data_IF_987296169242
#
_entry.id   IF_987296169242
#
_cell.length_a   1.000
_cell.length_b   1.000
_cell.length_c   1.000
_cell.angle_alpha   90.00
_cell.angle_beta   90.00
_cell.angle_gamma   90.00
#
_symmetry.space_group_name_H-M   'P 1'
#
loop_
_entity.id
_entity.type
_entity.pdbx_description
1 polymer ?
#
# COMPACT_ATOMS: atom_id res chain seq x y z
N UNK A 1 -25.99 -6.95 3.28
CA UNK A 1 -26.41 -5.59 4.35
C UNK A 1 -26.23 -4.60 3.41
N UNK A 2 -25.57 -4.51 2.67
CA UNK A 2 -25.55 -2.84 1.90
C UNK A 2 -24.95 -3.51 -0.08
N UNK A 3 -26.43 -2.90 -0.77
CA UNK A 3 -26.31 -3.25 -2.00
C UNK A 3 -26.36 -2.13 -2.81
N UNK A 4 -25.77 -1.82 -4.14
CA UNK A 4 -26.06 -0.82 -5.05
C UNK A 4 -24.88 0.50 -4.49
N UNK A 5 -25.62 1.86 -4.52
CA UNK A 5 -25.01 2.84 -3.96
C UNK A 5 -24.53 3.29 -2.71
N UNK A 6 -25.11 2.35 -1.90
CA UNK A 6 -24.82 2.27 -0.75
C UNK A 6 -23.74 1.36 -0.17
N UNK A 7 -23.54 0.36 -0.92
CA UNK A 7 -21.97 -0.60 -0.87
C UNK A 7 -21.02 0.40 -1.92
N UNK A 8 -20.97 0.76 -2.36
CA UNK A 8 -19.81 2.08 -3.33
C UNK A 8 -19.80 2.66 -2.34
N UNK A 9 -20.51 3.71 -1.92
CA UNK A 9 -19.75 4.75 -0.65
C UNK A 9 -18.97 3.87 0.01
N UNK A 10 -19.65 3.19 0.79
CA UNK A 10 -18.92 2.53 2.43
C UNK A 10 -17.46 1.98 1.81
N UNK A 11 -16.90 1.32 0.80
CA UNK A 11 -15.95 0.92 -0.27
C UNK A 11 -15.09 2.49 -0.27
N UNK A 12 -15.61 3.05 -1.06
CA UNK A 12 -15.32 4.94 -1.51
C UNK A 12 -14.21 5.32 0.12
N UNK A 13 -15.20 5.30 1.15
CA UNK A 13 -14.93 5.35 2.73
C UNK A 13 -14.12 4.77 2.98
N UNK A 14 -13.52 3.11 3.04
CA UNK A 14 -12.98 2.38 3.42
C UNK A 14 -11.45 2.70 2.34
N UNK A 15 -11.69 2.78 1.66
CA UNK A 15 -10.53 3.32 0.62
C UNK A 15 -9.50 4.67 1.28
N UNK A 16 -10.33 5.39 1.26
CA UNK A 16 -9.82 6.33 1.53
C UNK A 16 -9.00 6.47 3.50
N UNK A 17 -9.92 5.55 4.11
CA UNK A 17 -8.80 5.20 5.68
C UNK A 17 -7.87 4.85 4.79
N UNK A 18 -7.77 3.90 4.30
CA UNK A 18 -6.84 2.84 3.78
C UNK A 18 -5.87 3.81 2.74
N UNK A 19 -6.16 4.50 2.52
CA UNK A 19 -5.20 5.51 1.64
C UNK A 19 -4.50 7.19 2.81
N UNK A 20 -5.21 7.39 3.64
CA UNK A 20 -4.88 8.36 4.72
C UNK A 20 -3.31 7.21 5.90
N UNK A 21 -4.07 6.45 6.07
CA UNK A 21 -3.84 5.84 7.48
C UNK A 21 -2.02 5.69 7.24
N UNK A 22 -1.24 5.14 5.79
CA UNK A 22 0.19 5.04 5.51
C UNK A 22 0.71 6.27 6.30
N UNK A 23 0.34 7.55 6.23
CA UNK A 23 0.58 8.91 6.58
C UNK A 23 0.70 9.23 7.94
N UNK A 24 -0.45 8.85 8.45
CA UNK A 24 -0.95 8.93 9.42
C UNK A 24 -0.17 7.95 10.81
N UNK A 25 0.37 7.07 9.81
CA UNK A 25 0.83 5.40 11.07
C UNK A 25 2.41 6.13 11.47
N UNK A 26 3.32 6.92 10.82
CA UNK A 26 4.55 7.32 11.23
C UNK A 26 4.36 8.40 11.96
N UNK A 27 3.40 9.65 11.44
CA UNK A 27 3.39 11.00 12.42
C UNK A 27 2.54 10.45 14.10
N UNK A 28 2.12 9.40 14.27
CA UNK A 28 1.59 9.50 15.36
C UNK A 28 2.39 8.33 16.04
N UNK A 29 3.08 7.16 15.40
CA UNK A 29 4.14 6.48 15.99
C UNK A 29 4.95 7.06 16.45
N UNK A 30 6.05 8.36 15.84
CA UNK A 30 7.10 8.99 16.25
C UNK A 30 6.90 9.80 17.48
N UNK A 31 5.54 10.30 17.33
CA UNK A 31 4.82 11.34 18.58
C UNK A 31 4.60 10.29 19.91
N UNK A 32 4.27 8.91 19.59
CA UNK A 32 4.23 8.33 20.79
C UNK A 32 5.68 7.78 21.03
N UNK A 33 6.15 7.26 20.30
CA UNK A 33 8.22 6.75 20.51
C UNK A 33 8.56 7.83 21.67
N UNK A 34 8.43 9.10 20.64
CA UNK A 34 9.43 10.03 21.11
C UNK A 34 8.57 10.71 23.26
N UNK A 35 7.45 10.37 23.26
CA UNK A 35 6.81 10.77 24.51
C UNK A 35 6.76 9.91 25.62
N UNK A 36 6.65 8.28 25.24
CA UNK A 36 6.61 7.53 25.71
C UNK A 36 7.14 6.03 25.66
N UNK A 37 7.72 6.06 24.56
CA UNK A 37 8.88 4.81 24.39
C UNK A 37 8.37 4.14 23.17
N UNK A 38 9.46 3.02 22.84
CA UNK A 38 8.63 2.11 21.81
C UNK A 38 7.56 1.19 22.40
N UNK A 39 7.58 0.56 23.80
CA UNK A 39 6.69 0.16 24.64
C UNK A 39 5.48 -0.07 24.50
N UNK A 40 5.02 1.76 24.58
CA UNK A 40 3.74 2.17 24.48
C UNK A 40 2.85 2.50 23.28
N UNK A 41 3.95 2.39 21.84
CA UNK A 41 3.21 1.50 20.68
C UNK A 41 2.28 0.37 20.89
N UNK A 42 3.06 -0.74 21.47
CA UNK A 42 2.23 -2.02 21.18
C UNK A 42 1.18 -1.81 22.18
N UNK A 43 1.55 -0.93 23.20
CA UNK A 43 -0.16 -1.21 24.03
C UNK A 43 -1.58 -0.14 23.17
N UNK A 44 -0.34 0.67 22.79
CA UNK A 44 -1.65 1.38 21.98
C UNK A 44 -2.69 0.63 20.58
N UNK A 45 -1.71 -0.09 19.69
CA UNK A 45 -1.95 -0.93 18.93
C UNK A 45 -3.05 -1.91 19.66
N UNK A 46 -2.81 -2.78 20.53
CA UNK A 46 -3.47 -3.58 21.50
C UNK A 46 -4.48 -3.04 21.91
N UNK A 47 -4.59 -2.04 22.58
CA UNK A 47 -6.24 -1.00 22.80
C UNK A 47 -6.86 -1.06 21.75
N UNK A 48 -6.37 -0.36 20.65
CA UNK A 48 -7.32 -0.48 19.22
C UNK A 48 -7.63 -1.68 19.03
N UNK A 49 -6.90 -2.92 19.02
CA UNK A 49 -7.51 -4.35 18.39
C UNK A 49 -8.69 -4.65 18.91
N UNK A 50 -8.26 -4.08 20.73
CA UNK A 50 -9.71 -4.55 21.61
C UNK A 50 -10.41 -4.36 21.21
N UNK A 51 -10.81 -2.76 21.26
CA UNK A 51 -11.70 -2.20 20.43
C UNK A 51 -12.51 -2.40 19.42
N UNK A 52 -11.98 -2.74 17.97
CA UNK A 52 -12.23 -3.50 16.93
C UNK A 52 -13.07 -4.47 17.01
N UNK A 53 -12.45 -5.36 17.96
CA UNK A 53 -12.72 -7.02 18.09
C UNK A 53 -13.97 -6.71 19.42
N UNK A 54 -14.31 -5.74 19.99
CA UNK A 54 -15.79 -5.62 20.80
C UNK A 54 -16.44 -5.24 19.63
N UNK A 55 -15.78 -4.04 18.70
CA UNK A 55 -17.01 -3.31 17.87
C UNK A 55 -17.72 -4.49 16.89
N UNK A 56 -16.55 -5.61 15.98
CA UNK A 56 -16.87 -6.44 15.32
C UNK A 56 -17.81 -7.75 15.96
N UNK A 57 -17.65 -8.09 17.14
CA UNK A 57 -18.21 -9.04 18.42
C UNK A 57 -20.26 -8.52 18.12
N UNK A 58 -20.02 -7.00 18.37
CA UNK A 58 -21.49 -6.06 18.18
C UNK A 58 -22.41 -5.71 17.32
N UNK A 59 -21.18 -5.33 16.69
CA UNK A 59 -21.71 -4.43 15.07
C UNK A 59 -22.13 -4.86 14.11
N UNK A 60 -21.24 -6.29 13.72
CA UNK A 60 -21.22 -6.78 12.66
C UNK A 60 -22.26 -7.88 12.87
N UNK A 61 -23.53 -8.33 11.97
CA UNK A 61 -24.29 -8.95 12.26
C UNK A 61 -23.45 -10.18 11.12
N UNK A 62 -23.89 -11.61 11.61
CA UNK A 62 -23.65 -12.88 11.15
C UNK A 62 -24.29 -12.75 9.56
N UNK A 63 -22.89 -12.86 8.79
CA UNK A 63 -23.16 -12.92 7.85
C UNK A 63 -22.97 -14.19 6.71
N UNK A 64 -22.65 -15.51 7.28
CA UNK A 64 -22.83 -16.37 7.00
C UNK A 64 -24.07 -17.78 7.99
N UNK A 65 -25.32 -17.04 7.99
CA UNK A 65 -25.95 -18.27 8.52
C UNK A 65 -25.75 -19.72 8.19
N UNK A 66 -26.17 -20.65 9.51
CA UNK A 66 -26.14 -22.67 9.12
C UNK A 66 -26.73 -22.34 7.51
N UNK A 67 -28.03 -21.96 7.45
CA UNK A 67 -28.79 -22.19 5.96
C UNK A 67 -28.13 -22.13 5.07
N UNK A 68 -27.15 -20.97 4.68
CA UNK A 68 -26.55 -20.55 3.42
C UNK A 68 -24.89 -21.15 3.81
N UNK A 69 -24.45 -22.54 4.57
CA UNK A 69 -23.07 -22.97 4.44
C UNK A 69 -23.15 -23.84 3.43
N UNK A 70 -22.70 -23.69 1.93
CA UNK A 70 -22.54 -24.19 1.10
C UNK A 70 -21.14 -25.08 1.36
N UNK A 71 -21.27 -26.54 1.39
CA UNK A 71 -20.33 -26.99 1.07
C UNK A 71 -18.68 -26.92 0.48
N UNK A 72 -18.20 -25.74 0.95
CA UNK A 72 -16.61 -25.73 0.75
C UNK A 72 -15.94 -26.95 1.12
N UNK A 73 -15.30 -27.63 0.65
CA UNK A 73 -14.20 -28.50 0.85
C UNK A 73 -13.18 -28.25 0.33
N UNK A 74 -11.58 -28.82 0.98
CA UNK A 74 -10.26 -28.82 0.80
C UNK A 74 -9.88 -28.92 -0.71
N UNK A 75 -10.87 -30.10 -0.92
CA UNK A 75 -10.31 -30.43 -2.65
C UNK A 75 -10.98 -29.44 -3.48
N UNK A 76 -12.07 -29.03 -2.86
CA UNK A 76 -12.73 -27.60 -3.95
C UNK A 76 -12.22 -26.41 -3.86
N UNK A 77 -11.48 -26.04 -2.74
CA UNK A 77 -10.47 -24.86 -2.72
C UNK A 77 -8.93 -25.37 -3.50
N UNK A 78 -8.44 -26.22 -3.47
CA UNK A 78 -7.35 -26.56 -3.80
C UNK A 78 -7.82 -26.58 -5.63
N UNK A 79 -8.78 -27.07 -6.01
CA UNK A 79 -9.10 -27.02 -7.26
C UNK A 79 -9.12 -25.67 -7.97
N UNK A 80 -9.53 -24.99 -7.13
CA UNK A 80 -9.65 -23.26 -7.59
C UNK A 80 -8.81 -22.51 -7.60
N UNK A 81 -7.68 -23.24 -6.74
CA UNK A 81 -5.96 -22.14 -6.56
C UNK A 81 -5.32 -22.87 -8.21
N UNK A 82 -5.26 -24.24 -8.04
CA UNK A 82 -5.33 -25.28 -9.32
C UNK A 82 -5.27 -24.51 -10.88
N UNK A 83 -6.56 -23.94 -11.22
CA UNK A 83 -6.89 -23.43 -11.86
C UNK A 83 -6.47 -21.79 -12.34
N UNK A 84 -6.52 -21.19 -11.30
CA UNK A 84 -5.74 -19.98 -10.79
C UNK A 84 -4.75 -19.78 -11.52
N UNK A 85 -3.51 -20.58 -10.89
CA UNK A 85 -2.12 -20.88 -11.14
C UNK A 85 -2.15 -21.33 -12.34
N UNK A 86 -3.10 -21.89 -13.55
CA UNK A 86 -2.82 -22.12 -14.68
C UNK A 86 -3.38 -21.15 -15.66
N UNK A 87 -3.88 -20.05 -15.32
CA UNK A 87 -3.84 -18.72 -16.10
C UNK A 87 -2.67 -17.63 -16.33
N UNK A 88 -2.30 -17.67 -17.23
CA UNK A 88 -1.10 -16.78 -16.80
C UNK A 88 -1.27 -15.66 -17.04
N UNK A 89 -2.37 -14.47 -17.51
CA UNK A 89 -3.15 -13.48 -17.43
C UNK A 89 -3.02 -13.21 -15.36
N UNK A 90 -4.05 -14.08 -15.09
CA UNK A 90 -4.16 -13.88 -13.33
C UNK A 90 -2.89 -13.97 -12.77
N UNK A 91 -1.22 -14.70 -13.11
CA UNK A 91 -0.72 -14.58 -12.74
C UNK A 91 0.28 -13.63 -12.85
N UNK A 92 0.23 -12.87 -14.25
CA UNK A 92 1.01 -11.63 -14.79
C UNK A 92 0.56 -10.30 -13.73
N UNK A 93 -0.81 -10.57 -13.42
CA UNK A 93 -1.61 -9.22 -12.45
C UNK A 93 -1.10 -9.51 -11.36
N UNK A 94 -1.23 -10.50 -10.61
CA UNK A 94 -0.74 -10.85 -9.31
C UNK A 94 0.53 -10.76 -9.10
N UNK A 95 1.71 -10.77 -10.38
CA UNK A 95 3.09 -10.58 -10.22
C UNK A 95 3.38 -9.38 -10.13
N UNK A 96 2.40 -8.75 -11.04
CA UNK A 96 2.42 -6.84 -11.05
C UNK A 96 2.05 -6.40 -9.89
N UNK A 97 0.82 -7.01 -9.29
CA UNK A 97 0.51 -6.06 -7.62
C UNK A 97 1.88 -6.87 -6.66
N UNK A 98 1.99 -7.85 -6.86
CA UNK A 98 3.12 -8.73 -5.62
C UNK A 98 4.27 -8.12 -5.71
N UNK A 99 4.98 -8.00 -6.27
CA UNK A 99 6.29 -6.87 -6.69
C UNK A 99 6.01 -5.71 -6.49
N UNK A 100 4.81 -4.76 -6.81
CA UNK A 100 4.95 -3.15 -6.52
C UNK A 100 4.57 -3.21 -5.11
N UNK A 101 3.86 -4.10 -4.13
CA UNK A 101 3.68 -4.33 -2.85
C UNK A 101 4.83 -4.49 -2.66
N UNK A 102 5.63 -5.84 -3.25
CA UNK A 102 7.13 -5.72 -2.13
C UNK A 102 8.01 -4.84 -2.29
N UNK A 103 8.42 -4.05 -3.63
CA UNK A 103 9.00 -3.39 -3.54
C UNK A 103 8.84 -2.10 -2.63
N UNK A 104 7.34 -1.49 -2.28
CA UNK A 104 6.92 -0.85 -1.17
C UNK A 104 7.60 -0.83 -0.01
N UNK A 105 7.39 -2.50 0.93
CA UNK A 105 7.56 -2.80 1.61
C UNK A 105 9.39 -3.00 2.19
N UNK A 106 10.20 -2.95 0.73
CA UNK A 106 11.95 -2.51 0.97
C UNK A 106 12.10 -1.75 1.18
N UNK A 107 11.08 -0.71 0.68
CA UNK A 107 12.04 0.65 0.95
C UNK A 107 11.40 1.35 2.60
N UNK A 108 10.06 0.90 3.21
CA UNK A 108 9.60 1.14 4.52
C UNK A 108 10.33 0.33 5.15
N UNK A 109 10.96 -0.66 4.98
CA UNK A 109 11.98 -1.40 6.09
C UNK A 109 13.37 -0.71 5.79
N UNK A 110 14.26 -0.42 4.71
CA UNK A 110 15.14 0.26 4.85
C UNK A 110 15.15 1.75 4.63
N UNK A 111 14.43 2.33 4.49
CA UNK A 111 14.38 3.84 4.24
C UNK A 111 14.55 4.37 5.68
N UNK A 112 14.40 3.77 6.94
CA UNK A 112 14.48 4.56 8.17
C UNK A 112 16.17 4.69 8.15
N UNK A 113 16.84 3.62 8.02
CA UNK A 113 18.39 3.19 8.33
C UNK A 113 19.28 4.37 7.07
N UNK A 114 17.98 4.16 5.71
CA UNK A 114 19.24 5.07 5.10
C UNK A 114 19.07 6.50 5.13
N UNK A 115 18.18 7.09 5.53
CA UNK A 115 17.47 8.50 6.04
C UNK A 115 18.19 8.76 6.92
N UNK A 116 18.14 8.23 7.93
CA UNK A 116 18.23 8.59 9.67
C UNK A 116 20.38 8.45 10.11
N UNK A 117 20.24 6.67 9.88
CA UNK A 117 21.77 6.22 9.91
C UNK A 117 22.58 6.87 8.47
N UNK A 118 22.57 6.26 7.77
CA UNK A 118 23.33 6.69 6.15
C UNK A 118 23.42 8.27 6.50
N UNK A 119 22.39 8.89 6.07
CA UNK A 119 21.97 10.45 5.48
C UNK A 119 22.10 11.24 6.97
N UNK A 120 22.08 11.18 8.09
CA UNK A 120 21.67 11.18 9.03
C UNK A 120 20.88 12.13 9.70
N UNK A 121 19.67 12.46 8.64
CA UNK A 121 18.37 13.18 8.98
C UNK A 121 17.91 12.67 10.61
N UNK A 122 17.53 13.70 11.19
CA UNK A 122 16.51 13.46 12.13
C UNK A 122 14.88 12.85 11.94
N UNK A 123 14.81 12.13 12.78
CA UNK A 123 13.25 10.85 12.80
C UNK A 123 12.18 12.22 12.33
N UNK A 124 11.75 13.49 12.83
CA UNK A 124 11.06 14.27 12.15
C UNK A 124 11.30 14.56 10.76
N UNK A 125 12.39 14.94 10.50
CA UNK A 125 12.66 15.22 9.13
C UNK A 125 12.52 14.16 8.09
N UNK A 126 13.00 12.77 8.73
CA UNK A 126 12.32 11.48 7.77
C UNK A 126 10.88 11.35 7.82
N UNK A 127 10.29 11.92 8.68
CA UNK A 127 8.65 11.47 8.73
C UNK A 127 8.20 12.63 7.36
N UNK A 128 8.44 14.06 7.62
CA UNK A 128 8.79 14.53 6.04
C UNK A 128 8.61 14.17 4.70
N UNK A 129 10.08 13.55 4.15
CA UNK A 129 10.47 12.79 3.52
C UNK A 129 9.50 11.47 2.75
N UNK A 130 9.16 10.85 4.27
CA UNK A 130 8.14 9.43 4.05
C UNK A 130 6.66 10.48 3.39
N UNK A 131 6.25 11.30 3.94
CA UNK A 131 5.02 11.88 4.34
C UNK A 131 4.51 12.48 2.23
N UNK A 132 5.96 13.13 2.05
CA UNK A 132 5.67 13.66 0.64
C UNK A 132 5.58 13.15 -0.49
N UNK A 133 6.21 10.93 -0.23
CA UNK A 133 6.23 10.19 -1.04
C UNK A 133 4.75 9.67 -0.67
N UNK A 134 3.95 10.07 0.11
CA UNK A 134 3.15 9.43 0.05
C UNK A 134 1.61 10.76 -0.57
N UNK A 135 2.27 11.86 -0.64
CA UNK A 135 1.39 12.69 -1.34
C UNK A 135 1.63 12.34 -2.79
N UNK A 136 2.72 12.16 -3.11
CA UNK A 136 2.98 11.14 -4.73
C UNK A 136 1.63 10.50 -5.10
N UNK A 137 1.85 9.34 -3.56
CA UNK A 137 1.39 8.32 -3.71
C UNK A 137 -0.83 8.60 -3.83
N UNK A 138 -0.96 9.58 -2.85
CA UNK A 138 -2.35 10.24 -3.18
C UNK A 138 -2.89 11.08 -4.62
N UNK A 139 -1.65 11.57 -4.86
CA UNK A 139 -1.86 12.73 -5.99
C UNK A 139 -2.49 12.05 -7.09
N UNK A 140 -1.44 10.92 -7.15
CA UNK A 140 -1.44 9.61 -8.78
C UNK A 140 -2.77 8.77 -8.29
N UNK A 141 -3.31 8.40 -7.33
CA UNK A 141 -4.24 7.97 -6.90
C UNK A 141 -5.69 8.38 -7.56
N UNK A 142 -5.58 9.92 -7.57
CA UNK A 142 -7.19 10.89 -7.78
C UNK A 142 -6.78 10.52 -9.13
N UNK A 143 -5.64 10.74 -9.81
CA UNK A 143 -5.63 10.72 -11.46
C UNK A 143 -5.89 9.36 -12.27
N UNK A 144 -5.93 7.86 -11.30
CA UNK A 144 -6.36 6.98 -11.96
C UNK A 144 -7.07 6.47 -12.39
N UNK A 145 -8.30 7.26 -11.73
CA UNK A 145 -9.71 6.78 -12.09
C UNK A 145 -10.06 7.67 -13.60
N UNK A 146 -9.34 9.12 -14.08
CA UNK A 146 -9.66 10.25 -15.10
C UNK A 146 -8.53 9.61 -16.25
N UNK A 147 -7.13 8.55 -15.93
CA UNK A 147 -6.79 8.16 -16.77
C UNK A 147 -6.83 6.78 -17.31
N UNK A 148 -8.07 6.06 -16.43
CA UNK A 148 -8.48 4.61 -16.43
C UNK A 148 -9.73 4.67 -17.62
N UNK A 149 -10.76 6.01 -17.53
CA UNK A 149 -11.58 6.18 -18.60
C UNK A 149 -11.47 6.81 -19.57
N UNK A 150 -10.31 7.70 -19.94
CA UNK A 150 -9.71 8.01 -21.19
C UNK A 150 -8.54 7.05 -21.54
N UNK A 151 -8.04 6.40 -21.24
CA UNK A 151 -7.13 5.97 -22.19
C UNK A 151 -7.33 4.27 -21.85
N UNK A 152 -7.78 3.70 -21.02
CA UNK A 152 -8.21 2.17 -20.39
C UNK A 152 -7.27 1.87 -19.85
N UNK A 153 -7.88 0.70 -18.89
CA UNK A 153 -7.07 0.25 -17.79
C UNK A 153 -6.09 -0.28 -18.17
N UNK A 154 -5.66 -1.06 -19.27
CA UNK A 154 -4.74 -2.17 -19.71
C UNK A 154 -3.40 -0.98 -20.24
N UNK A 155 -3.32 -0.03 -20.68
CA UNK A 155 -3.07 1.38 -20.82
C UNK A 155 -1.97 1.61 -19.83
N UNK A 156 -2.92 2.13 -19.28
CA UNK A 156 -2.19 3.24 -17.64
C UNK A 156 -1.30 1.86 -16.93
N UNK A 157 -1.74 0.77 -16.78
CA UNK A 157 -1.18 -0.78 -16.14
C UNK A 157 -0.12 -0.48 -16.90
N UNK A 158 0.25 -0.83 -17.64
CA UNK A 158 1.58 -0.93 -18.96
C UNK A 158 2.25 0.34 -18.84
N UNK A 159 1.89 1.76 -18.96
CA UNK A 159 2.58 2.55 -18.70
C UNK A 159 3.32 3.06 -17.10
N UNK A 160 2.20 2.96 -15.62
CA UNK A 160 2.57 2.91 -14.63
C UNK A 160 3.46 1.09 -14.51
N UNK A 161 3.28 0.48 -14.85
CA UNK A 161 4.74 -0.45 -14.57
C UNK A 161 6.24 -0.53 -15.42
N UNK A 162 5.98 0.04 -16.62
CA UNK A 162 7.32 0.44 -17.39
C UNK A 162 8.07 2.02 -16.59
N UNK A 163 6.99 2.68 -16.24
CA UNK A 163 7.69 4.45 -15.39
C UNK A 163 7.89 3.89 -14.50
N UNK A 164 7.65 3.01 -13.40
CA UNK A 164 8.06 2.39 -12.04
C UNK A 164 9.38 1.67 -12.70
N UNK A 165 9.62 0.92 -13.32
CA UNK A 165 10.48 0.09 -13.53
C UNK A 165 11.69 0.69 -14.28
N UNK A 166 11.37 1.69 -14.84
CA UNK A 166 12.94 2.95 -15.64
C UNK A 166 13.49 3.50 -14.74
N UNK A 167 12.50 4.10 -13.54
CA UNK A 167 12.61 5.28 -12.33
C UNK A 167 13.91 4.20 -11.60
N UNK A 168 13.19 3.57 -11.37
CA UNK A 168 14.28 2.20 -10.53
C UNK A 168 15.60 2.27 -10.59
N UNK A 169 15.29 1.81 -12.17
CA UNK A 169 16.21 0.93 -12.73
C UNK A 169 17.24 2.31 -12.72
N UNK A 170 17.18 3.45 -13.23
CA UNK A 170 17.76 4.51 -13.50
C UNK A 170 18.61 5.33 -11.97
N UNK A 171 17.25 4.97 -10.69
CA UNK A 171 17.49 5.15 -9.51
C UNK A 171 18.99 4.28 -8.96
N UNK A 172 19.03 3.11 -9.64
CA UNK A 172 20.29 2.03 -9.62
C UNK A 172 21.45 2.62 -10.15
N UNK A 173 21.14 2.75 -11.38
CA UNK A 173 22.30 2.97 -12.09
C UNK A 173 23.05 4.34 -11.41
N UNK A 174 22.42 5.14 -11.16
CA UNK A 174 22.96 6.51 -10.43
C UNK A 174 23.71 6.24 -9.46
N UNK A 175 23.36 5.56 -8.08
CA UNK A 175 23.58 4.86 -7.25
C UNK A 175 24.94 4.59 -7.65
N UNK A 176 24.98 2.98 -8.16
CA UNK A 176 25.87 2.45 -8.71
C UNK A 176 27.33 2.81 -9.45
N UNK A 177 27.34 4.51 -9.78
CA UNK A 177 27.99 5.67 -10.04
C UNK A 177 28.64 6.18 -8.70
N UNK A 178 28.13 5.93 -8.09
CA UNK A 178 28.86 6.31 -6.91
C UNK A 178 28.67 7.76 -6.29
N UNK A 179 27.39 8.52 -6.74
CA UNK A 179 26.53 9.33 -6.71
C UNK A 179 25.85 9.25 -5.75
N UNK A 180 26.11 9.78 -4.49
CA UNK A 180 25.21 9.99 -2.87
C UNK A 180 24.66 11.32 -2.73
N UNK A 181 23.53 11.27 -3.05
CA UNK A 181 22.55 12.18 -3.11
C UNK A 181 21.28 12.25 -2.81
N UNK A 182 20.95 12.61 -1.67
CA UNK A 182 19.31 12.54 -0.70
C UNK A 182 18.69 13.40 -2.01
N UNK A 183 18.75 14.62 -2.70
CA UNK A 183 18.07 15.09 -3.37
C UNK A 183 17.07 13.92 -4.62
N UNK A 184 18.54 13.21 -5.31
CA UNK A 184 18.34 13.02 -6.35
C UNK A 184 17.38 11.38 -6.06
N UNK A 185 18.29 10.42 -4.86
CA UNK A 185 16.95 9.62 -4.40
C UNK A 185 15.86 9.90 -4.07
N UNK A 186 15.56 11.41 -3.62
CA UNK A 186 14.35 11.69 -2.95
C UNK A 186 13.45 11.90 -4.25
N UNK A 187 13.72 12.42 -5.16
CA UNK A 187 12.51 13.08 -6.59
C UNK A 187 12.61 11.38 -7.20
N UNK A 188 13.62 10.69 -7.54
CA UNK A 188 13.34 9.74 -8.36
C UNK A 188 12.45 8.51 -7.44
N UNK A 189 12.37 8.44 -6.04
CA UNK A 189 11.65 7.75 -5.34
C UNK A 189 10.21 8.18 -5.19
N UNK A 190 9.92 9.42 -5.40
CA UNK A 190 8.66 10.17 -5.39
C UNK A 190 8.16 10.04 -7.09
N UNK A 191 9.14 10.14 -7.88
CA UNK A 191 8.11 9.94 -9.63
C UNK A 191 7.99 8.14 -9.37
N UNK A 192 9.02 7.67 -8.85
CA UNK A 192 8.67 5.90 -8.50
C UNK A 192 7.19 5.96 -7.78
N UNK A 193 6.89 6.07 -6.53
CA UNK A 193 6.07 5.64 -5.73
C UNK A 193 4.84 6.02 -6.45
N UNK A 194 4.95 7.49 -6.84
CA UNK A 194 3.60 7.97 -8.25
C UNK A 194 3.27 6.87 -9.46
N UNK A 195 4.20 6.29 -9.65
CA UNK A 195 4.12 5.08 -10.86
C UNK A 195 3.61 3.69 -10.39
N UNK A 196 3.70 3.70 -9.12
CA UNK A 196 3.67 2.59 -8.30
C UNK A 196 2.26 2.74 -7.73
N UNK A 197 1.49 3.73 -7.38
CA UNK A 197 0.22 4.23 -7.09
C UNK A 197 -0.62 3.36 -8.56
N UNK A 198 -0.14 4.17 -9.91
CA UNK A 198 -1.34 3.46 -10.79
C UNK A 198 -1.20 2.07 -11.37
N UNK A 199 0.19 1.52 -10.73
CA UNK A 199 0.09 -0.01 -10.91
C UNK A 199 -0.93 -0.66 -10.11
N UNK A 200 -1.15 -0.23 -8.88
CA UNK A 200 -2.74 -0.88 -8.31
C UNK A 200 -3.75 -0.13 -8.51
N UNK A 201 -4.36 0.19 -9.47
CA UNK A 201 -6.02 0.78 -9.28
C UNK A 201 -6.65 0.12 -8.17
N UNK A 202 -7.03 0.99 -7.43
CA UNK A 202 -8.13 0.53 -6.38
C UNK A 202 -9.46 1.12 -6.85
#
# INVERSE_FOLDING_TARGET
LHTGNEAAKLMSLLMLVFSVSPILAPLTGSVIIESFGWRAVFWTVTGAAALATVLLATSLKETRPAEERVGSSFGTALAGYRFLMGDRNFLGLVAIAGFGIASFFVYLSSSSFILIDHYGLSPSVYSVFFSINAVAFIGMSQLTGLLAERFGLRRVVRVAVTGYASTMVVLLAIMATGVDRLDVMAALLFVGYGFLRLVIPT
#
